data_IF_557535224988
#
_entry.id   IF_557535224988
#
_cell.length_a   1.000
_cell.length_b   1.000
_cell.length_c   1.000
_cell.angle_alpha   90.00
_cell.angle_beta   90.00
_cell.angle_gamma   90.00
#
_symmetry.space_group_name_H-M   'P 1'
#
loop_
_entity.id
_entity.type
_entity.pdbx_description
1 polymer ?
#
# COMPACT_ATOMS: atom_id res chain seq x y z
N UNK A 1 8.83 5.24 -17.57
CA UNK A 1 8.71 4.47 -16.52
C UNK A 1 7.88 5.53 -15.80
N UNK A 2 6.61 5.14 -15.70
CA UNK A 2 5.64 5.84 -15.08
C UNK A 2 5.60 6.27 -13.42
N UNK A 3 5.07 7.20 -12.72
CA UNK A 3 5.19 7.42 -11.64
C UNK A 3 4.52 5.97 -10.53
N UNK A 4 3.23 5.30 -11.76
CA UNK A 4 2.59 4.32 -11.13
C UNK A 4 3.42 3.09 -10.80
N UNK A 5 4.70 3.16 -11.47
CA UNK A 5 5.78 1.88 -11.70
C UNK A 5 6.55 2.18 -10.34
N UNK A 6 6.66 3.22 -10.63
CA UNK A 6 7.73 3.62 -9.49
C UNK A 6 7.31 3.34 -7.78
N UNK A 7 5.61 3.87 -7.97
CA UNK A 7 5.21 3.99 -6.08
C UNK A 7 4.94 2.44 -6.24
N UNK A 8 3.81 1.84 -7.49
CA UNK A 8 4.15 0.61 -7.05
C UNK A 8 5.27 -0.51 -6.71
N UNK A 9 6.29 -0.71 -7.31
CA UNK A 9 7.62 -0.86 -6.72
C UNK A 9 8.07 -0.84 -5.24
N UNK A 10 8.08 0.72 -4.97
CA UNK A 10 8.13 1.07 -3.86
C UNK A 10 7.33 0.94 -2.54
N UNK A 11 6.28 0.21 -3.18
CA UNK A 11 4.70 -0.45 -2.02
C UNK A 11 4.87 -1.97 -1.97
N UNK A 12 5.59 -2.56 -2.87
CA UNK A 12 5.77 -3.81 -2.95
C UNK A 12 6.99 -3.96 -2.05
N UNK A 13 8.19 -3.44 -1.72
CA UNK A 13 9.13 -3.02 -1.51
C UNK A 13 8.62 -3.26 0.16
N UNK A 14 7.84 -2.16 0.04
CA UNK A 14 7.30 -1.74 2.03
C UNK A 14 6.27 -2.89 2.46
N UNK A 15 5.68 -3.45 1.43
CA UNK A 15 5.28 -4.83 2.19
C UNK A 15 5.96 -6.22 2.29
N UNK A 16 7.13 -5.79 1.64
CA UNK A 16 7.94 -7.62 1.89
C UNK A 16 8.38 -8.11 3.04
N UNK A 17 8.19 -7.08 3.78
CA UNK A 17 7.94 -7.72 5.65
C UNK A 17 6.22 -7.91 5.82
N UNK A 18 4.76 -8.26 5.04
CA UNK A 18 4.20 -8.67 5.17
C UNK A 18 3.66 -10.28 4.89
N UNK A 19 3.63 -10.81 5.94
CA UNK A 19 2.86 -12.31 5.36
C UNK A 19 1.69 -12.21 4.58
N UNK A 20 1.85 -12.44 3.60
CA UNK A 20 0.68 -13.23 2.84
C UNK A 20 -0.08 -14.31 2.57
N UNK A 21 -0.89 -15.27 2.79
CA UNK A 21 -2.20 -14.43 2.47
C UNK A 21 -2.67 -13.14 3.70
N UNK A 22 -2.95 -11.72 3.41
CA UNK A 22 -3.73 -11.68 4.33
C UNK A 22 -4.86 -11.16 4.50
N UNK A 23 -5.43 -11.54 5.99
CA UNK A 23 -6.53 -12.10 5.97
C UNK A 23 -7.29 -10.90 6.68
N UNK A 24 -6.85 -9.75 7.21
CA UNK A 24 -7.45 -8.70 8.22
C UNK A 24 -6.34 -7.32 7.81
N UNK A 25 -6.91 -6.16 7.82
CA UNK A 25 -6.13 -4.91 7.36
C UNK A 25 -5.61 -5.02 8.26
N UNK A 26 -5.13 -4.99 10.25
CA UNK A 26 -4.66 -4.80 11.07
C UNK A 26 -3.29 -5.68 10.76
N UNK A 27 -3.13 -6.98 10.15
CA UNK A 27 -1.82 -7.74 9.41
C UNK A 27 -0.90 -6.57 8.31
N UNK A 28 -2.17 -6.30 7.62
CA UNK A 28 -1.64 -5.21 6.88
C UNK A 28 -0.60 -3.98 7.45
N UNK A 29 -1.77 -3.39 8.11
CA UNK A 29 -1.52 -2.19 8.99
C UNK A 29 -0.05 -2.32 9.58
N UNK A 30 -0.11 -3.90 10.24
CA UNK A 30 0.80 -4.40 11.08
C UNK A 30 2.62 -4.21 10.68
N UNK A 31 2.34 -4.53 9.30
CA UNK A 31 3.76 -4.90 8.41
C UNK A 31 4.15 -4.00 7.39
N UNK A 32 3.08 -3.09 7.37
CA UNK A 32 3.68 -1.55 6.74
C UNK A 32 4.35 -0.39 7.57
N UNK A 33 5.21 0.17 6.71
CA UNK A 33 6.19 1.14 7.30
C UNK A 33 5.25 2.43 7.85
N UNK A 34 6.06 2.45 9.24
CA UNK A 34 4.82 3.66 9.96
C UNK A 34 5.71 4.86 9.48
N UNK A 35 5.02 6.11 9.73
CA UNK A 35 5.62 7.39 10.03
C UNK A 35 5.97 7.58 8.59
N UNK A 36 7.13 8.10 8.37
CA UNK A 36 8.04 8.96 6.82
C UNK A 36 8.37 7.99 6.08
N UNK A 37 8.38 6.86 6.52
CA UNK A 37 9.03 5.07 5.91
C UNK A 37 7.74 5.16 4.71
N UNK A 38 6.57 5.65 5.53
CA UNK A 38 5.78 5.31 4.80
C UNK A 38 5.24 6.44 3.90
N UNK A 39 5.66 7.43 3.85
CA UNK A 39 5.40 8.51 3.17
C UNK A 39 5.96 8.71 1.47
N UNK A 40 4.90 8.88 0.71
CA UNK A 40 5.87 9.05 -0.64
C UNK A 40 5.40 10.04 -1.01
N UNK A 41 6.62 10.78 -1.28
CA UNK A 41 7.38 11.67 -2.14
C UNK A 41 7.02 11.81 -3.33
N UNK A 42 5.94 12.69 -4.28
CA UNK A 42 6.22 12.99 -5.59
C UNK A 42 6.98 14.43 -5.84
N UNK A 43 8.16 14.49 -6.71
CA UNK A 43 8.36 15.74 -7.17
C UNK A 43 8.92 16.61 -5.76
N UNK A 44 9.60 15.72 -4.69
CA UNK A 44 9.98 16.30 -3.19
C UNK A 44 8.39 16.56 -1.89
N UNK A 45 7.45 16.48 -2.81
CA UNK A 45 6.28 17.10 -1.98
C UNK A 45 5.55 15.46 -1.31
N UNK A 46 5.36 15.41 0.07
CA UNK A 46 4.51 14.36 0.16
C UNK A 46 3.25 14.05 -0.11
N UNK A 47 2.81 13.48 -0.90
CA UNK A 47 1.96 13.35 -1.68
C UNK A 47 -0.06 12.09 -0.99
N UNK A 48 1.05 10.88 -0.51
CA UNK A 48 0.14 10.14 0.85
C UNK A 48 1.44 9.41 1.41
N UNK A 49 0.50 8.94 2.38
CA UNK A 49 0.87 7.70 3.37
C UNK A 49 0.26 6.60 2.75
N UNK A 50 1.08 5.87 2.85
CA UNK A 50 0.70 4.06 2.24
C UNK A 50 0.07 3.64 3.48
N UNK A 51 -0.17 3.77 4.46
CA UNK A 51 -0.86 3.50 5.57
C UNK A 51 -1.68 3.82 5.91
N UNK A 52 -2.12 5.19 5.34
CA UNK A 52 -3.50 5.95 5.35
C UNK A 52 -4.28 5.28 4.35
N UNK A 53 -3.44 5.36 2.88
CA UNK A 53 -4.42 5.29 2.34
C UNK A 53 -4.74 3.66 2.12
N UNK A 54 -3.65 2.58 2.86
CA UNK A 54 -4.34 1.23 3.01
C UNK A 54 -5.58 1.59 4.08
N UNK A 55 -5.21 2.09 5.36
CA UNK A 55 -6.58 2.12 6.06
C UNK A 55 -7.93 2.79 5.33
N UNK A 56 -7.67 3.71 4.48
CA UNK A 56 -9.11 4.32 3.83
C UNK A 56 -9.65 3.60 2.57
N UNK A 57 -8.81 3.44 1.66
CA UNK A 57 -9.01 2.58 1.03
C UNK A 57 -9.73 1.25 0.66
N UNK A 58 -8.94 0.26 2.07
CA UNK A 58 -8.60 -1.41 1.89
C UNK A 58 -10.41 -1.38 3.12
N UNK A 59 -10.97 -1.94 2.41
CA UNK A 59 -12.36 -2.87 2.81
C UNK A 59 -12.05 -4.03 3.46
N UNK A 60 -12.91 -4.44 4.56
CA UNK A 60 -12.85 -5.24 5.38
C UNK A 60 -13.53 -7.06 4.21
N UNK A 61 -13.96 -6.49 3.31
CA UNK A 61 -14.63 -7.05 2.32
C UNK A 61 -13.77 -7.89 1.19
N UNK A 62 -12.58 -6.95 1.45
CA UNK A 62 -11.41 -7.46 0.42
C UNK A 62 -10.43 -8.30 0.62
N UNK A 63 -10.71 -8.49 1.78
CA UNK A 63 -9.82 -10.00 2.38
C UNK A 63 -10.57 -10.71 1.94
N UNK A 64 -9.66 -12.42 1.71
CA UNK A 64 -8.37 -11.82 1.66
C UNK A 64 -7.48 -11.68 0.55
N UNK A 65 -6.58 -11.08 0.74
CA UNK A 65 -5.62 -10.49 -0.13
C UNK A 65 -4.19 -11.34 -0.16
N UNK A 66 -4.12 -12.32 -2.00
CA UNK A 66 -3.35 -12.84 -1.54
C UNK A 66 -1.82 -12.67 -2.15
N UNK A 67 -1.51 -11.61 -1.98
CA UNK A 67 -0.35 -11.04 -2.42
C UNK A 67 -0.22 -9.45 -2.51
N UNK A 68 1.23 -8.70 -2.45
CA UNK A 68 1.24 -7.46 -2.39
C UNK A 68 1.00 -6.67 -3.13
N UNK A 69 0.98 -7.37 -4.32
CA UNK A 69 0.60 -6.79 -5.74
C UNK A 69 -0.62 -6.14 -5.88
N UNK A 70 -1.56 -7.60 -5.62
CA UNK A 70 -3.10 -7.29 -6.03
C UNK A 70 -3.36 -6.48 -4.82
N UNK A 71 -2.90 -5.86 -3.99
CA UNK A 71 -3.48 -4.93 -2.54
C UNK A 71 -2.92 -3.60 -2.73
N UNK A 72 -1.48 -3.47 -3.70
CA UNK A 72 -1.46 -2.38 -4.20
C UNK A 72 -2.16 -2.23 -5.28
N UNK A 73 -2.30 -2.83 -6.20
CA UNK A 73 -2.90 -2.38 -7.51
C UNK A 73 -4.63 -1.82 -7.07
N UNK A 74 -5.40 -2.40 -6.14
CA UNK A 74 -6.78 -1.83 -5.20
C UNK A 74 -6.56 -1.05 -5.19
N UNK A 75 -5.57 -0.56 -4.49
CA UNK A 75 -5.33 0.91 -3.70
C UNK A 75 -5.00 2.19 -5.03
N UNK A 76 -4.61 1.90 -5.75
CA UNK A 76 -3.58 2.70 -6.79
C UNK A 76 -5.33 3.33 -7.83
N UNK A 77 -6.01 1.91 -7.96
CA UNK A 77 -7.15 1.86 -8.77
C UNK A 77 -8.62 2.57 -7.76
N UNK A 78 -8.56 2.47 -6.82
CA UNK A 78 -9.43 3.08 -5.77
C UNK A 78 -8.72 4.73 -5.53
N UNK A 79 -7.62 5.48 -5.48
CA UNK A 79 -6.79 6.11 -5.23
C UNK A 79 -6.96 7.31 -6.81
N UNK A 80 -7.02 6.37 -7.78
CA UNK A 80 -6.97 6.80 -9.23
C UNK A 80 -5.37 7.33 -9.54
N UNK A 81 -4.56 6.02 -9.43
CA UNK A 81 -2.89 6.34 -9.30
C UNK A 81 -2.55 5.85 -10.71
#
# INVERSE_FOLDING_TARGET
MGMREELLTHWIEALGNVSFPVSSKESVYSGLPKGAAGNMTVGGLVVCNVGELFEKFLKPSDFPINSAEELVLLIFDRAGI
#
